data_IF_081376238167
#
_entry.id   IF_081376238167
#
_cell.length_a   1.000
_cell.length_b   1.000
_cell.length_c   1.000
_cell.angle_alpha   90.00
_cell.angle_beta   90.00
_cell.angle_gamma   90.00
#
_symmetry.space_group_name_H-M   'P 1'
#
loop_
_entity.id
_entity.type
_entity.pdbx_description
1 polymer ?
#
# COMPACT_ATOMS: atom_id res chain seq x y z
N UNK A 1 46.44 38.75 -17.57
CA UNK A 1 45.24 39.93 -18.70
C UNK A 1 44.45 39.26 -18.14
N UNK A 2 43.32 39.75 -17.69
CA UNK A 2 41.69 39.89 -17.55
C UNK A 2 40.90 39.79 -18.88
N UNK A 3 40.11 39.19 -19.45
CA UNK A 3 39.07 39.39 -20.24
C UNK A 3 39.54 38.01 -21.68
N UNK A 4 38.34 37.64 -21.77
CA UNK A 4 36.67 37.84 -21.65
C UNK A 4 36.20 36.32 -21.81
N UNK A 5 35.81 35.65 -20.57
CA UNK A 5 35.45 34.31 -20.23
C UNK A 5 34.08 34.80 -20.88
N UNK A 6 34.08 34.64 -21.99
CA UNK A 6 32.11 34.48 -22.70
C UNK A 6 31.74 33.57 -22.52
N UNK A 7 30.53 32.97 -21.76
CA UNK A 7 29.64 32.42 -21.23
C UNK A 7 28.93 32.12 -22.84
N UNK A 8 29.48 30.96 -23.29
CA UNK A 8 28.51 30.68 -24.74
C UNK A 8 27.62 30.74 -24.49
N UNK A 9 26.37 30.65 -25.42
CA UNK A 9 24.99 30.32 -25.76
C UNK A 9 24.69 28.61 -25.61
N UNK A 10 25.66 28.40 -26.00
CA UNK A 10 25.91 26.67 -26.15
C UNK A 10 25.98 25.97 -24.68
N UNK A 11 26.87 26.68 -24.12
CA UNK A 11 27.36 26.45 -22.58
C UNK A 11 25.82 26.56 -21.77
N UNK A 12 25.18 27.77 -21.84
CA UNK A 12 23.43 27.89 -21.37
C UNK A 12 22.55 27.20 -21.36
N UNK A 13 22.68 26.87 -23.06
CA UNK A 13 21.70 25.62 -23.34
C UNK A 13 21.52 23.92 -22.86
N UNK A 14 23.00 23.98 -22.88
CA UNK A 14 23.72 22.60 -21.99
C UNK A 14 23.11 22.70 -20.46
N UNK A 15 23.54 23.67 -19.98
CA UNK A 15 23.35 23.37 -18.61
C UNK A 15 21.48 23.32 -18.25
N UNK A 16 20.74 24.06 -19.32
CA UNK A 16 19.30 24.15 -19.15
C UNK A 16 18.35 22.76 -19.90
N UNK A 17 19.20 21.89 -20.54
CA UNK A 17 19.01 20.63 -20.45
C UNK A 17 19.16 20.33 -19.53
N UNK A 18 20.21 19.56 -18.59
CA UNK A 18 20.68 19.03 -18.17
C UNK A 18 19.26 19.40 -16.66
N UNK A 19 19.51 20.67 -16.73
CA UNK A 19 18.62 20.99 -15.57
C UNK A 19 17.01 20.45 -15.67
N UNK A 20 16.56 21.08 -16.93
CA UNK A 20 15.38 20.30 -17.39
C UNK A 20 14.92 18.95 -16.58
N UNK A 21 15.84 17.94 -17.32
CA UNK A 21 16.86 16.44 -17.14
C UNK A 21 16.38 16.13 -15.22
N UNK A 22 17.15 17.13 -15.06
CA UNK A 22 17.36 16.61 -13.37
C UNK A 22 16.16 16.73 -12.70
N UNK A 23 15.21 17.85 -12.89
CA UNK A 23 14.28 18.62 -12.30
C UNK A 23 12.36 17.41 -12.77
N UNK A 24 12.61 16.72 -14.12
CA UNK A 24 11.89 15.77 -14.53
C UNK A 24 11.80 15.03 -13.16
N UNK A 25 13.21 14.01 -13.68
CA UNK A 25 13.82 12.85 -12.78
C UNK A 25 13.09 13.07 -11.20
N UNK A 26 13.32 14.20 -10.65
CA UNK A 26 12.93 14.63 -9.34
C UNK A 26 11.47 14.69 -9.37
N UNK A 27 10.54 15.92 -9.84
CA UNK A 27 9.48 15.65 -9.98
C UNK A 27 7.98 13.87 -10.31
N UNK A 28 9.02 13.43 -11.23
CA UNK A 28 8.47 12.19 -11.22
C UNK A 28 8.90 11.08 -9.70
N UNK A 29 9.82 10.86 -9.12
CA UNK A 29 10.10 10.61 -7.88
C UNK A 29 9.00 10.81 -6.64
N UNK A 30 8.88 12.49 -7.01
CA UNK A 30 8.16 13.13 -5.86
C UNK A 30 6.73 12.77 -6.23
N UNK A 31 6.37 12.33 -7.01
CA UNK A 31 4.83 12.05 -7.79
C UNK A 31 4.78 10.31 -7.12
N UNK A 32 5.64 9.90 -7.64
CA UNK A 32 5.44 8.47 -7.12
C UNK A 32 5.40 8.45 -5.50
N UNK A 33 6.17 8.76 -4.85
CA UNK A 33 6.61 8.65 -3.64
C UNK A 33 5.09 9.52 -2.83
N UNK A 34 4.26 10.34 -3.38
CA UNK A 34 3.08 11.08 -2.94
C UNK A 34 2.21 10.30 -2.81
N UNK A 35 1.90 9.65 -4.09
CA UNK A 35 0.74 8.34 -4.41
C UNK A 35 0.93 7.19 -3.57
N UNK A 36 2.59 6.93 -3.35
CA UNK A 36 2.56 5.42 -2.04
C UNK A 36 2.29 5.75 -0.72
N UNK A 37 2.40 7.26 -0.53
CA UNK A 37 2.02 7.73 0.55
C UNK A 37 0.65 7.52 0.97
N UNK A 38 0.27 8.09 0.29
CA UNK A 38 -1.72 7.96 -0.23
C UNK A 38 -2.24 6.96 0.58
N UNK A 39 -1.52 6.22 -0.41
CA UNK A 39 -2.12 4.27 -0.62
C UNK A 39 -1.90 3.65 0.76
N UNK A 40 -0.52 3.65 1.19
CA UNK A 40 0.11 3.75 2.47
C UNK A 40 -0.86 3.93 3.83
N UNK A 41 -1.23 5.36 3.72
CA UNK A 41 -2.16 6.40 4.52
C UNK A 41 -3.30 5.38 4.69
N UNK A 42 -4.24 5.35 3.60
CA UNK A 42 -5.41 4.38 3.10
C UNK A 42 -5.72 3.23 3.80
N UNK A 43 -4.55 2.34 3.60
CA UNK A 43 -4.75 1.05 4.04
C UNK A 43 -4.40 0.78 5.24
N UNK A 44 -3.35 2.35 5.64
CA UNK A 44 -3.26 1.96 7.53
C UNK A 44 -4.18 2.34 8.37
N UNK A 45 -5.33 3.62 7.63
CA UNK A 45 -6.47 3.65 8.34
C UNK A 45 -7.68 2.39 8.17
N UNK A 46 -7.92 1.83 7.18
CA UNK A 46 -8.75 0.91 6.72
C UNK A 46 -7.95 -0.33 8.11
N UNK A 47 -6.40 -0.78 8.09
CA UNK A 47 -6.35 -1.77 8.66
C UNK A 47 -6.59 -1.36 10.25
N UNK A 48 -6.39 -0.38 10.70
CA UNK A 48 -6.83 0.55 12.45
C UNK A 48 -8.58 0.15 12.61
N UNK A 49 -9.47 0.66 11.35
CA UNK A 49 -10.82 0.28 11.81
C UNK A 49 -11.18 -1.08 11.51
N UNK A 50 -10.76 -1.93 10.80
CA UNK A 50 -10.80 -3.02 10.33
C UNK A 50 -10.71 -3.81 11.68
N UNK A 51 -9.16 -3.57 12.05
CA UNK A 51 -8.62 -4.28 13.65
C UNK A 51 -9.55 -3.68 15.13
N UNK A 52 -10.42 -2.63 14.95
CA UNK A 52 -11.32 -2.47 16.22
C UNK A 52 -12.52 -3.24 15.90
N UNK A 53 -13.25 -3.09 14.37
CA UNK A 53 -14.08 -3.93 13.82
C UNK A 53 -13.71 -5.51 14.74
N UNK A 54 -13.15 -6.24 14.56
CA UNK A 54 -12.34 -7.42 14.47
C UNK A 54 -12.42 -7.54 16.26
N UNK A 55 -11.95 -6.53 16.51
CA UNK A 55 -11.27 -6.83 18.31
C UNK A 55 -12.84 -6.79 19.48
N UNK A 56 -13.68 -5.65 18.75
CA UNK A 56 -15.19 -5.43 19.41
C UNK A 56 -16.02 -6.89 18.54
N UNK A 57 -16.02 -7.96 17.93
CA UNK A 57 -16.55 -8.67 17.55
C UNK A 57 -17.85 -7.88 16.59
N UNK A 58 -17.85 -7.13 16.03
CA UNK A 58 -18.07 -6.43 15.24
C UNK A 58 -17.90 -6.58 13.11
N UNK A 59 -19.16 -7.51 12.90
CA UNK A 59 -18.84 -7.92 11.56
C UNK A 59 -19.23 -6.77 10.97
N UNK A 60 -20.55 -6.36 11.23
CA UNK A 60 -21.03 -5.54 10.41
C UNK A 60 -20.41 -4.67 9.48
N UNK A 61 -20.73 -4.45 8.08
CA UNK A 61 -20.15 -4.07 7.30
C UNK A 61 -18.51 -4.48 6.72
N UNK A 62 -18.23 -5.93 7.21
CA UNK A 62 -17.22 -6.29 6.66
C UNK A 62 -17.59 -7.21 6.07
N UNK A 63 -16.94 -7.62 4.45
CA UNK A 63 -17.06 -8.39 3.70
C UNK A 63 -16.37 -9.49 4.23
N UNK A 64 -16.89 -10.59 4.43
CA UNK A 64 -16.18 -12.35 5.18
C UNK A 64 -16.17 -13.08 4.47
N UNK A 65 -14.90 -13.72 3.80
CA UNK A 65 -15.02 -14.90 2.93
C UNK A 65 -14.66 -16.12 3.78
N UNK A 66 -15.14 -17.42 3.63
CA UNK A 66 -14.60 -18.74 4.33
C UNK A 66 -14.30 -19.63 3.04
N UNK A 67 -13.02 -20.12 3.66
CA UNK A 67 -12.49 -20.66 2.34
C UNK A 67 -11.87 -22.07 3.09
N UNK A 68 -12.11 -23.09 2.38
CA UNK A 68 -11.57 -24.68 3.31
C UNK A 68 -10.30 -24.59 1.99
N UNK A 69 -9.07 -25.03 3.20
CA UNK A 69 -7.87 -25.05 2.20
C UNK A 69 -8.01 -26.26 1.96
N UNK A 70 -7.66 -26.94 0.93
CA UNK A 70 -7.73 -28.22 0.02
C UNK A 70 -6.54 -28.92 0.34
N UNK A 71 -4.72 -28.87 0.78
CA UNK A 71 -4.22 -28.92 1.32
C UNK A 71 -4.09 -29.40 2.81
N UNK A 72 -4.45 -29.07 3.35
CA UNK A 72 -4.91 -28.85 5.21
C UNK A 72 -6.98 -28.93 5.51
N UNK A 73 -7.79 -30.04 5.37
CA UNK A 73 -8.88 -29.95 5.33
C UNK A 73 -9.47 -29.61 6.13
N UNK A 74 -8.72 -29.41 7.89
CA UNK A 74 -8.85 -29.30 9.13
C UNK A 74 -8.59 -28.21 9.16
N UNK A 75 -8.71 -27.08 8.85
CA UNK A 75 -8.38 -25.87 8.30
C UNK A 75 -9.06 -24.94 7.75
N UNK A 76 -9.95 -23.78 8.30
CA UNK A 76 -10.68 -23.01 7.97
C UNK A 76 -9.97 -21.72 7.55
N UNK A 77 -9.88 -21.24 6.24
CA UNK A 77 -9.24 -19.65 6.07
C UNK A 77 -10.49 -18.71 5.87
N UNK A 78 -10.42 -17.59 6.70
CA UNK A 78 -11.82 -16.41 7.40
C UNK A 78 -11.03 -15.03 6.99
N UNK A 79 -10.85 -15.06 5.70
CA UNK A 79 -10.60 -13.36 5.22
C UNK A 79 -12.21 -12.25 5.56
N UNK A 80 -11.54 -11.31 6.17
CA UNK A 80 -12.23 -9.91 6.67
C UNK A 80 -11.44 -9.07 6.01
N UNK A 81 -12.25 -8.61 5.18
CA UNK A 81 -12.17 -6.74 4.21
C UNK A 81 -12.84 -5.75 4.78
N UNK A 82 -12.08 -4.71 4.45
CA UNK A 82 -12.81 -3.59 4.62
C UNK A 82 -12.17 -2.67 3.74
N UNK A 83 -12.47 -1.96 2.95
CA UNK A 83 -12.14 -1.12 1.82
C UNK A 83 -10.65 -1.99 1.28
N UNK A 84 -9.28 -1.39 1.38
CA UNK A 84 -8.70 -1.59 0.96
C UNK A 84 -7.56 -2.37 1.98
N UNK A 85 -8.68 -3.06 2.92
CA UNK A 85 -7.31 -3.80 4.02
C UNK A 85 -8.51 -4.93 4.13
N UNK A 86 -7.17 -6.17 3.87
CA UNK A 86 -7.49 -7.54 4.15
C UNK A 86 -6.70 -8.58 5.42
N UNK A 87 -7.81 -9.28 6.17
CA UNK A 87 -6.75 -9.81 7.02
C UNK A 87 -7.28 -11.08 6.88
N UNK A 88 -6.03 -12.25 6.80
CA UNK A 88 -6.86 -14.09 7.39
C UNK A 88 -6.57 -14.52 8.42
N UNK A 89 -7.67 -14.90 8.95
CA UNK A 89 -7.74 -15.70 10.21
C UNK A 89 -7.63 -17.03 9.89
N UNK A 90 -6.72 -17.92 10.36
CA UNK A 90 -6.56 -19.54 10.05
C UNK A 90 -7.29 -20.00 11.34
N UNK A 91 -8.52 -21.04 11.28
CA UNK A 91 -8.75 -21.78 12.24
C UNK A 91 -8.86 -23.23 12.42
N UNK A 92 -8.96 -23.85 13.22
CA UNK A 92 -9.06 -25.17 13.00
C UNK A 92 -10.24 -25.39 12.78
N UNK A 93 -11.04 -26.51 12.11
CA UNK A 93 -12.52 -27.01 12.39
C UNK A 93 -12.64 -27.92 13.35
N UNK A 94 -13.20 -27.41 14.49
CA UNK A 94 -13.20 -28.46 15.13
C UNK A 94 -14.53 -29.71 15.38
N UNK A 95 -14.86 -30.49 15.82
CA UNK A 95 -15.05 -31.87 14.89
C UNK A 95 -16.70 -31.85 15.15
N UNK A 96 -17.16 -30.76 15.61
CA UNK A 96 -18.68 -30.59 15.85
C UNK A 96 -19.21 -29.43 15.04
N UNK A 97 -18.39 -28.68 14.03
CA UNK A 97 -18.66 -27.54 13.33
C UNK A 97 -18.76 -26.24 14.41
N UNK A 98 -18.87 -26.29 15.23
CA UNK A 98 -18.77 -24.81 16.67
C UNK A 98 -17.91 -24.20 17.01
N UNK A 99 -17.52 -22.99 16.84
CA UNK A 99 -16.86 -22.50 17.12
C UNK A 99 -16.32 -22.51 18.98
N UNK A 100 -14.99 -22.95 19.22
CA UNK A 100 -15.28 -22.17 21.07
C UNK A 100 -15.52 -20.83 21.33
N UNK A 101 -16.09 -20.62 21.80
CA UNK A 101 -16.69 -19.65 22.48
C UNK A 101 -14.68 -18.73 23.24
#
# INVERSE_FOLDING_TARGET
MCGNRGFTLLELLVALVVLAVGFSVVFEVLSFARLEYSNAYELSEDLIKLNNALVEGKTEGLEVEKKSLEDYPQLEEISYRLGSAEVFIYKLKDEKGLYPH
#
